data_IF_504850872740
#
_entry.id   IF_504850872740
#
_cell.length_a   1.000
_cell.length_b   1.000
_cell.length_c   1.000
_cell.angle_alpha   90.00
_cell.angle_beta   90.00
_cell.angle_gamma   90.00
#
_symmetry.space_group_name_H-M   'P 1'
#
loop_
_entity.id
_entity.type
_entity.pdbx_description
1 polymer ?
#
# COMPACT_ATOMS: atom_id res chain seq x y z
N UNK A 1 13.64 9.00 28.77
CA UNK A 1 13.76 8.16 27.95
C UNK A 1 14.80 9.32 26.76
N UNK A 2 16.04 7.88 26.64
CA UNK A 2 17.07 8.00 25.87
C UNK A 2 16.94 8.01 24.36
N UNK A 3 17.43 9.07 23.09
CA UNK A 3 17.18 9.16 22.12
C UNK A 3 17.07 7.79 21.26
N UNK A 4 18.23 6.99 22.03
CA UNK A 4 18.26 6.05 21.46
C UNK A 4 17.14 4.92 21.39
N UNK A 5 16.69 4.47 23.10
CA UNK A 5 15.38 3.99 23.13
C UNK A 5 14.22 4.20 22.22
N UNK A 6 14.17 5.74 21.75
CA UNK A 6 13.11 6.14 20.80
C UNK A 6 13.64 5.89 19.29
N UNK A 7 14.89 5.90 18.85
CA UNK A 7 15.21 5.61 17.90
C UNK A 7 14.83 3.93 17.84
N UNK A 8 15.39 3.06 18.35
CA UNK A 8 14.87 1.39 18.56
C UNK A 8 13.53 1.25 18.70
N UNK A 9 12.64 1.79 19.38
CA UNK A 9 11.34 1.72 18.88
C UNK A 9 10.28 1.89 17.64
N UNK A 10 10.51 3.36 17.62
CA UNK A 10 10.11 3.72 16.24
C UNK A 10 11.00 2.80 14.74
N UNK A 11 12.02 2.16 15.00
CA UNK A 11 12.94 1.04 14.00
C UNK A 11 11.81 -0.08 14.39
N UNK A 12 11.55 -0.74 15.42
CA UNK A 12 10.37 -1.67 15.51
C UNK A 12 9.23 -1.91 15.02
N UNK A 13 8.58 -0.56 15.01
CA UNK A 13 7.28 -0.25 14.67
C UNK A 13 6.93 0.61 13.02
N UNK A 14 8.13 0.56 12.49
CA UNK A 14 8.13 1.26 10.75
C UNK A 14 7.98 2.29 10.83
N UNK A 15 7.93 3.23 12.04
CA UNK A 15 8.29 4.81 12.10
C UNK A 15 9.24 5.46 12.20
N UNK A 16 10.56 5.19 11.67
CA UNK A 16 11.48 6.04 11.53
C UNK A 16 11.49 7.14 10.91
N UNK A 17 10.60 7.23 9.65
CA UNK A 17 10.94 8.23 8.88
C UNK A 17 9.63 9.24 9.39
N UNK A 18 8.39 8.86 9.72
CA UNK A 18 7.69 9.65 10.45
C UNK A 18 8.15 10.43 11.85
N UNK A 19 8.65 9.63 13.27
CA UNK A 19 9.53 9.99 14.00
C UNK A 19 10.73 10.91 13.65
N UNK A 20 11.45 10.93 12.59
CA UNK A 20 12.48 11.71 12.11
C UNK A 20 11.37 12.73 11.59
N UNK A 21 10.52 13.01 11.21
CA UNK A 21 9.85 13.96 10.32
C UNK A 21 9.36 14.81 11.70
N UNK A 22 8.92 14.25 12.75
CA UNK A 22 8.48 15.01 13.55
C UNK A 22 10.22 15.51 14.62
N UNK A 23 10.52 15.05 14.84
CA UNK A 23 12.21 15.79 15.34
C UNK A 23 12.68 16.48 14.12
N UNK A 24 12.88 16.54 12.99
CA UNK A 24 13.05 17.80 12.47
C UNK A 24 11.86 19.18 13.20
N UNK A 25 10.95 18.76 13.04
CA UNK A 25 9.69 19.84 13.48
C UNK A 25 10.52 19.95 15.26
N UNK A 26 10.82 19.27 15.74
CA UNK A 26 11.12 19.62 17.21
C UNK A 26 12.63 20.55 17.06
N UNK A 27 13.27 20.03 16.18
CA UNK A 27 14.93 21.16 16.37
C UNK A 27 14.35 22.23 15.87
N UNK A 28 13.53 22.62 15.21
CA UNK A 28 13.10 24.03 14.92
C UNK A 28 12.00 24.91 15.73
N UNK A 29 11.57 24.11 16.23
CA UNK A 29 10.53 25.02 17.11
C UNK A 29 10.62 24.63 18.50
N UNK A 30 11.85 24.27 18.77
CA UNK A 30 12.73 23.51 20.47
C UNK A 30 13.84 22.74 20.37
N UNK A 31 14.76 23.62 19.34
CA UNK A 31 16.29 23.54 19.89
C UNK A 31 16.68 23.09 20.81
N UNK A 32 16.70 23.59 21.93
CA UNK A 32 17.44 23.30 22.80
C UNK A 32 16.96 21.81 23.61
N UNK A 33 16.31 20.96 23.15
CA UNK A 33 15.64 19.59 22.96
C UNK A 33 17.02 18.65 22.40
N UNK A 34 16.98 19.38 21.42
CA UNK A 34 17.72 18.45 20.87
C UNK A 34 19.38 18.80 20.63
N UNK A 35 19.97 19.31 21.64
CA UNK A 35 21.08 19.35 22.20
C UNK A 35 22.04 18.29 22.31
N UNK A 36 21.15 17.77 23.06
CA UNK A 36 22.25 16.43 23.36
C UNK A 36 21.92 14.65 22.68
N UNK A 37 21.30 15.26 21.44
CA UNK A 37 21.20 13.97 20.15
C UNK A 37 22.35 13.90 20.05
N UNK A 38 22.81 12.82 20.07
CA UNK A 38 24.33 11.89 19.55
C UNK A 38 24.45 12.31 18.07
N UNK A 39 25.89 12.68 17.57
CA UNK A 39 26.50 12.80 16.20
C UNK A 39 26.11 11.91 15.66
N UNK A 40 26.33 10.39 15.72
CA UNK A 40 26.24 9.07 14.91
C UNK A 40 24.70 8.90 14.71
N UNK A 41 23.87 8.84 15.79
CA UNK A 41 22.36 8.49 15.94
C UNK A 41 21.36 9.71 14.87
N UNK A 42 21.85 10.93 14.75
CA UNK A 42 21.99 12.06 13.22
C UNK A 42 22.15 11.70 11.84
N UNK A 43 23.54 11.03 12.15
CA UNK A 43 24.08 10.39 10.20
C UNK A 43 23.08 9.08 10.49
N UNK A 44 22.81 8.81 11.24
CA UNK A 44 21.98 7.60 10.82
C UNK A 44 20.51 7.49 10.30
N UNK A 45 19.85 8.75 11.05
CA UNK A 45 18.71 8.78 10.73
C UNK A 45 18.85 9.92 9.71
N UNK A 46 19.74 10.35 8.82
CA UNK A 46 19.66 11.06 7.42
C UNK A 46 19.30 9.82 6.56
N UNK A 47 20.41 9.29 7.09
CA UNK A 47 20.70 7.87 6.08
C UNK A 47 19.43 7.47 5.87
N UNK A 48 18.75 6.64 6.86
CA UNK A 48 17.55 6.12 6.99
C UNK A 48 16.26 6.83 6.44
N UNK A 49 16.33 8.56 6.45
CA UNK A 49 15.46 9.35 5.80
C UNK A 49 15.45 9.11 4.31
N UNK A 50 17.29 9.27 3.86
CA UNK A 50 17.35 9.46 2.49
C UNK A 50 16.70 7.63 1.70
N UNK A 51 17.28 6.83 2.58
CA UNK A 51 16.71 5.56 1.99
C UNK A 51 15.67 5.11 1.56
N UNK A 52 14.62 5.09 2.78
CA UNK A 52 13.24 5.63 3.01
C UNK A 52 12.83 6.19 1.73
N UNK A 53 13.07 7.37 1.50
CA UNK A 53 12.74 7.76 0.40
C UNK A 53 12.80 7.59 -1.07
N UNK A 54 14.11 6.94 -1.69
CA UNK A 54 14.40 6.43 -2.67
C UNK A 54 13.74 5.03 -2.85
N UNK A 55 13.38 4.35 -1.52
CA UNK A 55 12.34 3.06 -1.57
C UNK A 55 10.89 3.69 -2.33
N UNK A 56 10.86 4.48 -1.53
CA UNK A 56 8.85 5.24 -2.23
C UNK A 56 8.71 5.40 -3.75
N UNK A 57 9.93 6.17 -3.94
CA UNK A 57 10.23 6.23 -5.18
C UNK A 57 10.28 4.88 -6.16
N UNK A 58 10.93 3.81 -5.78
CA UNK A 58 11.08 2.93 -6.63
C UNK A 58 9.35 2.29 -6.31
N UNK A 59 8.75 2.13 -5.41
CA UNK A 59 7.61 1.31 -5.21
C UNK A 59 6.45 2.01 -6.05
N UNK A 60 6.79 3.85 -5.78
CA UNK A 60 5.29 4.54 -6.57
C UNK A 60 5.20 4.48 -8.04
N UNK A 61 6.65 3.99 -8.47
CA UNK A 61 6.67 3.97 -9.97
C UNK A 61 6.67 2.20 -10.67
N UNK A 62 6.40 1.64 -9.75
CA UNK A 62 6.42 0.14 -9.63
C UNK A 62 4.26 -0.03 -9.73
N UNK A 63 3.93 0.63 -9.16
CA UNK A 63 2.76 1.08 -8.76
C UNK A 63 2.32 1.95 -10.35
N UNK A 64 2.81 3.13 -10.54
CA UNK A 64 2.17 3.72 -11.87
C UNK A 64 2.15 2.02 -12.66
N UNK A 65 3.76 1.29 -12.82
CA UNK A 65 4.16 0.54 -13.77
C UNK A 65 3.23 -0.67 -13.72
N UNK A 66 2.85 -0.81 -12.67
CA UNK A 66 1.58 -2.15 -12.33
C UNK A 66 0.22 -1.92 -13.01
N UNK A 67 -0.32 -0.44 -12.80
CA UNK A 67 -1.52 0.06 -13.28
C UNK A 67 -1.74 -0.11 -14.27
N UNK A 68 -0.42 0.52 -15.19
CA UNK A 68 -0.56 0.50 -16.72
C UNK A 68 -0.79 -0.33 -17.40
N UNK A 69 0.09 -1.66 -16.94
CA UNK A 69 0.07 -3.03 -17.14
C UNK A 69 -1.49 -3.64 -17.15
N UNK A 70 -2.12 -3.47 -15.87
CA UNK A 70 -3.12 -3.96 -15.83
C UNK A 70 -4.33 -3.54 -17.23
N UNK A 71 -3.95 -1.89 -17.08
CA UNK A 71 -5.13 -1.10 -17.62
C UNK A 71 -5.07 -1.77 -19.28
N UNK A 72 -3.95 -1.63 -19.54
CA UNK A 72 -3.39 -2.15 -21.14
C UNK A 72 -3.84 -3.32 -21.17
N UNK A 73 -3.87 -4.19 -20.38
CA UNK A 73 -5.06 -5.63 -20.34
C UNK A 73 -6.39 -5.97 -20.17
N UNK A 74 -6.80 -4.17 -19.86
CA UNK A 74 -8.47 -4.43 -20.13
C UNK A 74 -8.72 -4.62 -18.43
N UNK A 75 -8.20 -4.22 -17.75
CA UNK A 75 -8.32 -3.72 -16.20
C UNK A 75 -8.79 -2.96 -15.45
N UNK A 76 -9.28 -2.86 -14.49
CA UNK A 76 -9.32 -1.71 -13.69
C UNK A 76 -8.32 -2.13 -12.73
N UNK A 77 -7.56 -1.01 -12.08
CA UNK A 77 -6.85 -1.41 -10.47
C UNK A 77 -7.07 -0.49 -9.85
N UNK A 78 -7.16 -0.42 -8.47
CA UNK A 78 -6.57 0.43 -7.74
C UNK A 78 -5.66 -0.21 -6.40
N UNK A 79 -4.33 1.12 -6.33
CA UNK A 79 -3.40 0.47 -5.41
C UNK A 79 -4.61 0.22 -3.57
N UNK A 80 -4.16 -0.47 -2.77
CA UNK A 80 -4.29 -0.65 -1.65
C UNK A 80 -3.21 -0.59 -0.68
N UNK A 81 -4.05 -0.60 0.75
CA UNK A 81 -3.07 -0.38 2.20
C UNK A 81 -2.35 0.25 1.92
N UNK A 82 -0.47 0.05 2.05
CA UNK A 82 0.07 0.97 2.84
C UNK A 82 0.68 2.15 1.99
N UNK A 83 0.38 1.78 0.73
CA UNK A 83 0.95 2.83 -0.13
C UNK A 83 -0.28 3.35 -0.67
N UNK A 84 -1.45 3.08 -0.67
CA UNK A 84 -2.67 4.04 -1.05
C UNK A 84 -2.80 4.71 0.28
N UNK A 85 -2.68 4.28 1.53
CA UNK A 85 -2.61 4.97 2.79
C UNK A 85 -1.81 6.33 3.04
N UNK A 86 -0.21 6.17 2.60
CA UNK A 86 0.43 7.44 2.20
C UNK A 86 -0.13 8.64 1.75
N UNK A 87 -0.91 8.24 0.88
CA UNK A 87 -1.46 9.89 0.80
C UNK A 87 -2.00 10.83 2.16
N UNK A 88 -2.20 9.92 2.99
CA UNK A 88 -2.88 10.52 3.86
C UNK A 88 -2.03 10.96 5.09
N UNK A 89 -0.49 11.08 5.20
CA UNK A 89 0.80 11.16 5.87
C UNK A 89 0.65 12.99 5.41
N UNK A 90 1.21 13.60 6.29
CA UNK A 90 2.08 15.11 6.06
C UNK A 90 2.73 14.81 5.21
N UNK A 91 3.66 14.08 5.49
CA UNK A 91 5.07 13.89 4.68
C UNK A 91 4.76 11.63 4.17
N UNK A 92 4.35 11.92 3.04
CA UNK A 92 4.28 10.38 2.25
C UNK A 92 5.33 9.85 2.29
N UNK A 93 6.40 10.43 1.86
CA UNK A 93 7.49 9.82 1.13
C UNK A 93 8.74 9.64 2.21
N UNK A 94 8.49 10.11 3.47
CA UNK A 94 8.49 8.85 4.91
C UNK A 94 7.81 8.23 5.78
N UNK A 95 7.27 7.64 5.08
CA UNK A 95 6.47 6.57 5.08
C UNK A 95 7.51 5.27 4.94
N UNK A 96 7.37 4.35 5.51
CA UNK A 96 8.43 3.26 5.45
C UNK A 96 7.25 2.57 4.80
N UNK A 97 7.89 1.78 3.61
CA UNK A 97 7.05 1.45 2.19
C UNK A 97 6.72 -0.20 2.64
N UNK A 98 5.91 -0.97 2.14
CA UNK A 98 5.88 -2.20 2.29
C UNK A 98 5.29 -3.01 0.74
N UNK A 99 5.29 -4.31 0.99
CA UNK A 99 4.66 -4.71 -0.52
C UNK A 99 3.58 -4.10 -1.25
N UNK A 100 3.54 -3.85 -2.34
CA UNK A 100 2.50 -2.94 -2.90
C UNK A 100 1.04 -3.88 -3.29
N UNK A 101 -0.05 -4.06 -2.64
CA UNK A 101 -1.28 -4.41 -2.83
C UNK A 101 -1.97 -3.60 -3.45
N UNK A 102 -2.28 -4.52 -4.83
CA UNK A 102 -3.41 -3.95 -6.15
C UNK A 102 -4.50 -4.83 -6.22
N UNK A 103 -5.47 -4.30 -6.16
CA UNK A 103 -7.03 -4.53 -6.62
C UNK A 103 -7.12 -4.63 -7.94
N UNK A 104 -7.27 -5.73 -8.95
CA UNK A 104 -7.66 -5.97 -10.08
C UNK A 104 -8.85 -6.08 -10.30
N UNK A 105 -9.92 -5.66 -11.46
CA UNK A 105 -10.80 -6.05 -12.13
C UNK A 105 -11.32 -5.68 -13.37
N UNK A 106 -12.08 -6.66 -13.86
CA UNK A 106 -12.24 -6.69 -15.36
C UNK A 106 -13.28 -5.79 -15.73
N UNK A 107 -12.95 -4.79 -16.99
CA UNK A 107 -13.56 -3.16 -16.85
C UNK A 107 -14.89 -4.14 -17.52
N UNK A 108 -14.64 -5.02 -18.08
CA UNK A 108 -15.90 -5.91 -18.83
C UNK A 108 -16.68 -6.61 -17.36
N UNK A 109 -17.01 -6.16 -16.16
CA UNK A 109 -16.98 -7.23 -15.16
C UNK A 109 -18.43 -7.71 -15.01
N UNK A 110 -18.62 -9.16 -15.03
CA UNK A 110 -19.20 -9.77 -15.14
C UNK A 110 -19.95 -10.31 -13.40
N UNK A 111 -19.63 -9.77 -12.57
CA UNK A 111 -19.63 -10.11 -11.21
C UNK A 111 -18.41 -10.83 -10.67
N UNK A 112 -18.73 -10.82 -9.12
CA UNK A 112 -16.91 -11.10 -8.43
C UNK A 112 -16.72 -12.35 -8.67
N UNK A 113 -17.70 -13.52 -8.87
CA UNK A 113 -17.19 -14.54 -8.81
C UNK A 113 -16.36 -15.19 -10.79
N UNK A 114 -16.96 -14.84 -11.21
CA UNK A 114 -16.00 -14.19 -12.92
C UNK A 114 -15.06 -13.39 -13.30
N UNK A 115 -15.06 -12.08 -12.34
CA UNK A 115 -14.15 -11.39 -12.50
C UNK A 115 -12.68 -12.10 -11.59
N UNK A 116 -13.03 -12.49 -10.56
CA UNK A 116 -12.23 -13.63 -9.41
C UNK A 116 -11.33 -14.50 -10.96
N UNK A 117 -12.22 -15.24 -11.71
CA UNK A 117 -12.03 -16.32 -12.62
C UNK A 117 -10.53 -15.53 -13.75
N UNK A 118 -11.02 -14.31 -14.11
CA UNK A 118 -10.09 -13.53 -15.55
C UNK A 118 -8.95 -12.84 -14.47
N UNK A 119 -9.11 -12.46 -13.89
CA UNK A 119 -7.73 -11.41 -13.02
C UNK A 119 -7.23 -12.85 -12.95
N UNK A 120 -6.86 -14.00 -11.78
CA UNK A 120 -6.29 -15.22 -11.68
C UNK A 120 -6.02 -15.74 -13.08
N UNK A 121 -6.66 -16.10 -13.92
CA UNK A 121 -6.31 -16.39 -15.16
C UNK A 121 -5.00 -16.01 -16.20
N UNK A 122 -5.69 -14.35 -15.95
CA UNK A 122 -4.59 -13.45 -16.37
C UNK A 122 -3.12 -13.64 -15.58
N UNK A 123 -3.10 -13.75 -14.51
CA UNK A 123 -1.75 -13.28 -13.64
C UNK A 123 -1.15 -14.74 -14.03
N UNK A 124 -1.87 -16.21 -14.11
CA UNK A 124 -1.54 -17.83 -14.06
C UNK A 124 -0.56 -17.61 -15.25
N UNK A 125 -1.44 -17.04 -16.68
CA UNK A 125 -0.80 -17.11 -17.88
C UNK A 125 0.35 -16.57 -18.21
N UNK A 126 0.89 -15.76 -17.06
CA UNK A 126 2.03 -14.35 -16.99
C UNK A 126 3.44 -15.13 -16.49
N UNK A 127 3.11 -16.50 -15.97
CA UNK A 127 4.11 -17.19 -15.47
C UNK A 127 4.52 -18.28 -16.10
N UNK A 128 6.21 -18.77 -15.74
CA UNK A 128 6.49 -19.77 -16.08
C UNK A 128 6.83 -20.76 -15.00
N UNK A 129 6.67 -20.33 -13.61
CA UNK A 129 7.22 -21.25 -12.68
C UNK A 129 6.49 -20.80 -11.41
N UNK A 130 5.60 -21.47 -10.47
CA UNK A 130 5.22 -21.44 -8.91
C UNK A 130 4.98 -20.17 -8.70
N UNK A 131 3.40 -20.30 -8.70
CA UNK A 131 2.35 -19.11 -7.97
C UNK A 131 2.43 -19.62 -6.46
N UNK A 132 2.50 -18.40 -6.26
CA UNK A 132 1.63 -18.29 -4.62
C UNK A 132 0.19 -17.43 -4.76
N UNK A 133 -0.63 -18.83 -4.82
CA UNK A 133 -1.83 -18.23 -4.62
C UNK A 133 -2.61 -18.57 -3.12
N UNK A 134 -2.66 -17.46 -2.93
CA UNK A 134 -3.59 -17.05 -1.27
C UNK A 134 -5.17 -16.77 -1.89
N UNK A 135 -6.21 -17.01 -1.14
CA UNK A 135 -7.36 -16.97 -1.00
C UNK A 135 -8.02 -15.85 -1.77
N UNK A 136 -7.15 -14.77 -1.34
CA UNK A 136 -7.28 -12.94 -2.07
C UNK A 136 -7.03 -12.43 -2.63
N UNK A 137 -5.55 -12.66 -2.63
CA UNK A 137 -4.55 -11.99 -3.83
C UNK A 137 -3.37 -13.49 -4.55
N UNK A 138 -2.72 -13.23 -5.45
CA UNK A 138 -2.05 -13.76 -6.40
C UNK A 138 -0.41 -13.02 -6.02
N UNK A 139 0.30 -13.26 -5.51
CA UNK A 139 1.60 -12.35 -6.22
C UNK A 139 2.15 -12.78 -7.35
N UNK A 140 2.74 -11.28 -8.07
CA UNK A 140 2.71 -11.06 -9.25
C UNK A 140 3.86 -11.46 -9.85
N UNK A 141 4.47 -12.09 -10.59
CA UNK A 141 5.74 -12.57 -11.26
C UNK A 141 6.42 -11.80 -11.50
N UNK A 142 6.17 -10.51 -12.67
CA UNK A 142 6.46 -9.17 -12.85
C UNK A 142 7.42 -8.70 -11.88
N UNK A 143 6.95 -8.84 -10.67
CA UNK A 143 7.20 -7.65 -9.87
C UNK A 143 6.91 -8.50 -8.28
N UNK A 144 7.98 -9.20 -7.43
CA UNK A 144 7.98 -10.23 -6.47
C UNK A 144 7.15 -9.35 -5.56
N UNK A 145 7.50 -7.88 -5.25
CA UNK A 145 6.89 -6.60 -4.24
C UNK A 145 5.58 -6.58 -4.45
N UNK A 146 4.83 -7.21 -5.14
CA UNK A 146 3.31 -6.68 -5.78
C UNK A 146 2.41 -8.05 -5.96
N UNK A 147 1.48 -8.03 -4.57
CA UNK A 147 0.42 -8.58 -4.43
C UNK A 147 -1.01 -8.19 -5.14
N UNK A 148 -1.49 -8.93 -6.18
CA UNK A 148 -3.01 -8.55 -7.19
C UNK A 148 -3.83 -9.07 -6.28
N UNK A 149 -4.50 -8.59 -5.51
CA UNK A 149 -6.01 -8.96 -5.27
C UNK A 149 -6.86 -9.34 -5.55
N UNK A 150 -7.97 -10.36 -5.89
CA UNK A 150 -9.31 -10.53 -6.62
C UNK A 150 -10.51 -10.40 -5.92
N UNK A 151 -10.00 -10.50 -4.70
CA UNK A 151 -11.45 -11.19 -3.59
C UNK A 151 -11.42 -10.56 -2.33
N UNK A 152 -12.83 -9.33 -2.19
CA UNK A 152 -12.36 -8.98 -0.70
C UNK A 152 -12.46 -9.90 0.33
N UNK A 153 -11.71 -8.80 1.72
CA UNK A 153 -11.27 -10.07 2.87
C UNK A 153 -13.05 -10.99 3.45
N UNK A 154 -12.53 -12.09 3.58
CA UNK A 154 -13.76 -13.26 4.23
C UNK A 154 -14.03 -12.91 5.52
N UNK A 155 -14.80 -12.27 6.02
CA UNK A 155 -15.38 -12.11 7.36
C UNK A 155 -15.99 -13.40 7.80
N UNK A 156 -15.50 -13.55 9.23
CA UNK A 156 -15.73 -14.93 10.04
C UNK A 156 -17.34 -15.40 10.34
N UNK A 157 -18.02 -13.80 10.08
CA UNK A 157 -19.57 -13.84 10.20
C UNK A 157 -20.06 -14.05 8.72
N UNK A 158 -21.21 -15.53 8.71
CA UNK A 158 -21.75 -15.35 7.57
C UNK A 158 -22.23 -14.87 6.87
N UNK A 159 -23.48 -13.59 7.79
CA UNK A 159 -24.35 -12.96 7.00
C UNK A 159 -23.64 -11.50 6.98
N UNK A 160 -22.64 -11.08 7.39
CA UNK A 160 -21.66 -9.96 7.05
C UNK A 160 -21.04 -10.08 5.76
N UNK A 161 -20.21 -11.56 5.77
CA UNK A 161 -19.21 -12.08 4.81
C UNK A 161 -20.40 -11.88 3.30
N UNK A 162 -21.40 -12.56 3.19
CA UNK A 162 -22.56 -12.73 2.48
C UNK A 162 -22.94 -11.64 1.86
N UNK A 163 -22.80 -10.17 2.68
CA UNK A 163 -23.37 -9.03 2.31
C UNK A 163 -22.20 -8.04 1.64
N UNK A 164 -21.22 -8.47 2.09
CA UNK A 164 -19.48 -8.06 1.86
C UNK A 164 -19.58 -8.39 0.43
N UNK A 165 -19.29 -9.72 0.50
CA UNK A 165 -19.20 -10.40 -1.19
C UNK A 165 -20.06 -10.17 -2.13
N UNK A 166 -21.77 -9.87 -1.64
CA UNK A 166 -22.55 -9.28 -2.64
C UNK A 166 -22.46 -8.19 -3.17
N UNK A 167 -22.13 -7.34 -2.25
CA UNK A 167 -21.41 -5.55 -2.98
C UNK A 167 -20.34 -5.34 -3.50
N UNK A 168 -19.27 -5.97 -3.42
CA UNK A 168 -18.59 -6.31 -4.63
C UNK A 168 -19.06 -6.86 -5.50
N UNK A 169 -19.73 -8.21 -5.76
CA UNK A 169 -20.50 -8.81 -6.47
C UNK A 169 -21.68 -7.66 -7.98
N UNK A 170 -22.53 -7.03 -7.04
CA UNK A 170 -23.24 -6.15 -7.47
C UNK A 170 -22.86 -5.39 -8.96
N UNK A 171 -21.18 -4.95 -8.67
CA UNK A 171 -21.10 -3.65 -8.92
C UNK A 171 -20.93 -2.72 -7.74
N UNK A 172 -19.42 -2.68 -7.15
CA UNK A 172 -19.72 -0.92 -6.95
C UNK A 172 -19.57 0.11 -7.88
N UNK A 173 -20.58 0.15 -8.21
CA UNK A 173 -20.87 1.75 -8.83
C UNK A 173 -20.78 2.92 -8.36
N UNK A 174 -19.53 3.55 -8.38
CA UNK A 174 -19.23 4.65 -7.66
C UNK A 174 -19.51 5.62 -8.35
N UNK A 175 -20.89 5.43 -9.07
CA UNK A 175 -21.43 6.45 -9.76
C UNK A 175 -22.97 7.18 -9.44
N UNK A 176 -23.75 6.32 -8.53
CA UNK A 176 -24.58 6.75 -7.69
C UNK A 176 -24.57 7.85 -6.87
N UNK A 177 -23.35 8.26 -6.34
CA UNK A 177 -22.79 8.96 -4.84
C UNK A 177 -22.19 10.15 -5.20
N UNK A 178 -21.88 10.45 -6.36
CA UNK A 178 -20.45 11.82 -6.87
C UNK A 178 -21.13 13.07 -6.71
N UNK A 179 -22.78 13.18 -6.99
CA UNK A 179 -23.94 14.07 -6.72
C UNK A 179 -24.01 14.88 -5.23
N UNK A 180 -23.05 14.31 -4.49
CA UNK A 180 -23.53 14.97 -2.59
C UNK A 180 -22.21 15.52 -2.35
N UNK A 181 -21.64 15.67 -2.80
CA UNK A 181 -20.27 16.26 -2.27
C UNK A 181 -19.99 17.71 -3.00
N UNK A 182 -20.56 17.83 -4.03
CA UNK A 182 -20.23 19.19 -4.76
C UNK A 182 -21.61 20.51 -4.54
N UNK A 183 -21.99 20.50 -3.40
CA UNK A 183 -22.99 21.64 -2.79
C UNK A 183 -22.76 21.91 -1.57
#
# INVERSE_FOLDING_TARGET
>A
MEWQEINELSEKQGLTGISFHGRQRLYKEYSEQTVYLLIGLKMQWLGMEAYIQEENLLVDERCEETTRMLAEDSFRSCILKEQANACYYPQPKLRTSGNIDIWGRPIASKGLFEDRKLVTKYLINREDDYIRMQYHHIDYHIFPDVEVYFCPIVLFNYRKNERLQNKFGSGMDGNKNRNKFDQ
#
